data_IF_623556472197
#
_entry.id   IF_623556472197
#
_cell.length_a   1.000
_cell.length_b   1.000
_cell.length_c   1.000
_cell.angle_alpha   90.00
_cell.angle_beta   90.00
_cell.angle_gamma   90.00
#
_symmetry.space_group_name_H-M   'P 1'
#
loop_
_entity.id
_entity.type
_entity.pdbx_description
1 polymer ?
#
# COMPACT_ATOMS: atom_id res chain seq x y z
N UNK A 1 -5.52 -6.23 11.07
CA UNK A 1 -4.37 -6.67 10.28
C UNK A 1 -3.33 -6.26 10.12
N UNK A 2 -1.94 -6.47 9.64
CA UNK A 2 -0.68 -5.97 9.76
C UNK A 2 -0.39 -5.49 8.64
N UNK A 3 0.29 -4.60 8.39
CA UNK A 3 1.02 -3.87 7.09
C UNK A 3 1.43 -5.07 6.13
N UNK A 4 2.43 -6.06 6.84
CA UNK A 4 2.26 -7.16 5.82
C UNK A 4 0.99 -8.29 4.54
N UNK A 5 0.22 -8.06 5.55
CA UNK A 5 -1.10 -8.65 5.46
C UNK A 5 -1.71 -7.50 4.34
N UNK A 6 -1.75 -6.37 4.37
CA UNK A 6 -2.44 -5.48 3.61
C UNK A 6 -1.55 -5.12 2.42
N UNK A 7 -0.27 -5.03 2.53
CA UNK A 7 0.73 -5.46 1.31
C UNK A 7 0.34 -6.21 0.45
N UNK A 8 -0.07 -7.89 0.75
CA UNK A 8 -0.08 -8.68 0.20
C UNK A 8 -1.43 -8.94 -0.42
N UNK A 9 -2.46 -8.26 0.26
CA UNK A 9 -3.71 -8.49 -0.57
C UNK A 9 -4.09 -7.12 -1.25
N UNK A 10 -3.24 -5.99 -1.40
CA UNK A 10 -2.54 -5.56 -2.38
C UNK A 10 -2.40 -5.42 -3.20
N UNK A 11 -1.13 -6.49 -3.49
CA UNK A 11 -0.95 -7.18 -4.34
C UNK A 11 -1.03 -8.25 -5.24
N UNK A 12 -2.17 -9.13 -4.73
CA UNK A 12 -3.33 -9.41 -5.42
C UNK A 12 -4.17 -9.36 -5.51
N UNK A 13 -4.44 -8.08 -5.54
CA UNK A 13 -6.19 -7.22 -6.00
C UNK A 13 -5.40 -6.15 -6.61
N UNK A 14 -4.14 -5.27 -6.61
CA UNK A 14 -4.32 -3.73 -7.74
C UNK A 14 -3.84 -4.64 -8.95
N UNK A 15 -4.26 -3.81 -9.92
CA UNK A 15 -4.10 -4.02 -11.35
C UNK A 15 -2.20 -3.81 -11.65
N UNK A 16 -1.82 -3.43 -11.20
CA UNK A 16 -0.52 -2.89 -11.39
C UNK A 16 0.39 -4.11 -10.92
N UNK A 17 1.41 -4.27 -10.68
CA UNK A 17 2.57 -5.50 -10.48
C UNK A 17 3.29 -4.69 -9.61
N UNK A 18 2.68 -4.81 -8.05
CA UNK A 18 3.57 -3.70 -6.71
C UNK A 18 4.01 -4.79 -6.15
N UNK A 19 3.94 -5.58 -6.20
CA UNK A 19 5.43 -6.52 -5.62
C UNK A 19 6.86 -6.97 -6.23
N UNK A 20 7.57 -7.29 -5.62
CA UNK A 20 8.53 -7.77 -5.23
C UNK A 20 9.40 -8.67 -5.10
N UNK A 21 8.55 -9.83 -4.62
CA UNK A 21 8.87 -10.93 -3.85
C UNK A 21 7.56 -11.38 -2.69
N UNK A 22 7.95 -11.75 -1.84
CA UNK A 22 7.08 -11.55 -0.25
C UNK A 22 7.00 -9.81 0.28
N UNK A 23 5.80 -9.93 0.92
CA UNK A 23 5.68 -8.44 1.04
C UNK A 23 6.88 -8.19 1.91
N UNK A 24 7.74 -8.75 3.00
CA UNK A 24 9.01 -7.99 3.37
C UNK A 24 10.20 -8.01 2.56
N UNK A 25 10.05 -8.63 1.53
CA UNK A 25 11.05 -8.24 0.53
C UNK A 25 10.98 -7.29 -0.21
N UNK A 26 9.25 -7.13 -0.65
CA UNK A 26 8.97 -5.78 -1.47
C UNK A 26 9.24 -4.30 -0.89
N UNK A 27 8.89 -4.54 0.59
CA UNK A 27 9.17 -3.42 1.38
C UNK A 27 10.71 -3.02 1.14
N UNK A 28 11.65 -4.07 1.78
CA UNK A 28 13.04 -4.25 1.59
C UNK A 28 13.47 -3.48 0.60
N UNK A 29 13.15 -3.70 -0.78
CA UNK A 29 13.97 -3.43 -2.22
C UNK A 29 13.17 -1.82 -1.94
N UNK A 30 11.92 -1.63 -1.76
CA UNK A 30 11.46 -0.22 -1.66
C UNK A 30 11.90 0.93 -0.99
N UNK A 31 12.42 0.49 0.00
CA UNK A 31 13.13 1.31 0.98
C UNK A 31 14.28 1.91 0.35
N UNK A 32 15.02 0.25 0.23
CA UNK A 32 16.30 0.85 -0.70
C UNK A 32 16.32 0.88 -2.20
N UNK A 33 15.31 1.53 -2.75
CA UNK A 33 15.29 1.92 -3.99
C UNK A 33 15.41 0.74 -4.97
N UNK A 34 15.45 -0.58 -4.69
CA UNK A 34 15.56 -1.72 -5.83
C UNK A 34 14.69 -2.63 -6.16
N UNK A 35 13.44 -2.10 -6.30
CA UNK A 35 12.43 -2.31 -6.33
C UNK A 35 12.07 -2.49 -7.89
N UNK A 36 11.83 -3.54 -8.61
CA UNK A 36 11.89 -3.37 -10.20
C UNK A 36 10.72 -2.49 -10.85
N UNK A 37 10.26 -2.14 -10.13
CA UNK A 37 9.19 -1.07 -10.24
C UNK A 37 9.53 0.17 -9.43
N UNK A 38 10.02 1.12 -9.81
CA UNK A 38 10.68 2.38 -9.04
C UNK A 38 9.50 3.21 -8.76
N UNK A 39 8.25 3.13 -9.12
CA UNK A 39 7.18 4.40 -8.78
C UNK A 39 6.50 3.33 -7.81
N UNK A 40 6.22 1.91 -7.86
CA UNK A 40 5.63 0.73 -7.03
C UNK A 40 6.11 1.42 -5.54
N UNK A 41 7.67 0.45 -5.83
CA UNK A 41 8.57 0.76 -4.66
C UNK A 41 8.48 2.15 -4.02
N UNK A 42 8.29 3.19 -4.76
CA UNK A 42 8.48 4.69 -4.04
C UNK A 42 7.07 4.84 -3.47
N UNK A 43 5.87 4.63 -3.86
CA UNK A 43 4.46 4.78 -3.28
C UNK A 43 4.65 3.52 -1.84
N UNK A 44 4.77 2.14 -2.11
CA UNK A 44 4.72 1.36 -0.92
C UNK A 44 5.41 2.07 0.02
N UNK A 45 7.30 2.52 -0.03
CA UNK A 45 8.04 3.02 1.03
C UNK A 45 7.36 4.10 1.49
N UNK A 46 6.82 4.98 0.72
CA UNK A 46 6.07 6.25 1.33
C UNK A 46 5.03 6.17 2.65
N UNK A 47 4.16 5.11 2.14
CA UNK A 47 2.92 4.49 2.59
C UNK A 47 3.41 3.77 3.88
N UNK A 48 5.09 3.15 4.39
CA UNK A 48 5.57 2.65 5.15
C UNK A 48 5.30 3.67 5.69
N UNK A 49 6.78 4.60 5.30
CA UNK A 49 6.72 5.74 6.31
C UNK A 49 5.86 6.89 6.80
N UNK A 50 5.06 6.59 6.40
CA UNK A 50 3.98 7.90 6.43
C UNK A 50 2.72 7.08 7.48
N UNK A 51 2.93 5.79 7.80
CA UNK A 51 2.12 4.89 8.49
C UNK A 51 2.90 4.92 10.01
N UNK A 52 3.82 5.41 10.28
CA UNK A 52 4.68 5.88 11.49
C UNK A 52 4.47 4.13 12.07
N UNK A 53 4.66 3.20 11.41
CA UNK A 53 4.86 1.54 12.15
C UNK A 53 6.16 1.59 12.09
N UNK A 54 7.05 0.96 13.02
CA UNK A 54 8.11 0.60 13.22
C UNK A 54 8.66 -0.82 12.39
N UNK A 55 7.82 -1.49 11.90
CA UNK A 55 8.24 -2.55 11.36
C UNK A 55 6.76 -3.24 10.50
N UNK A 56 7.55 -4.64 9.55
CA UNK A 56 6.10 -4.44 8.57
C UNK A 56 4.73 -5.34 9.12
N UNK A 57 5.13 -5.82 10.68
CA UNK A 57 4.45 -7.12 11.25
C UNK A 57 3.33 -5.77 12.13
N UNK A 58 3.51 -4.39 12.17
CA UNK A 58 2.89 -3.52 12.80
C UNK A 58 1.72 -3.76 12.63
N UNK A 59 1.01 -3.50 13.93
CA UNK A 59 -1.02 -3.38 13.32
C UNK A 59 -0.94 -2.23 12.62
N UNK A 60 -2.16 -2.32 11.50
CA UNK A 60 -2.54 -0.64 10.68
C UNK A 60 -3.74 -1.02 10.67
N UNK A 61 -4.22 0.30 11.31
CA UNK A 61 -6.25 0.68 11.24
C UNK A 61 -6.32 1.15 9.69
N UNK A 62 -7.33 1.02 9.74
CA UNK A 62 -8.07 1.61 8.14
C UNK A 62 -7.82 2.80 7.98
N UNK A 63 -7.88 3.86 9.41
CA UNK A 63 -7.87 5.49 8.98
C UNK A 63 -5.96 5.51 8.78
N UNK A 64 -5.43 4.85 9.80
CA UNK A 64 -3.62 5.28 9.14
C UNK A 64 -3.60 4.64 7.31
N UNK A 65 -3.96 3.37 6.95
CA UNK A 65 -3.66 2.82 5.67
C UNK A 65 -4.18 4.53 4.76
N UNK A 66 -5.32 4.92 5.12
CA UNK A 66 -5.21 6.27 4.15
C UNK A 66 -5.14 7.15 4.09
N UNK A 67 -4.69 7.49 5.48
CA UNK A 67 -3.97 8.74 6.03
C UNK A 67 -2.80 8.87 5.26
N UNK A 68 -2.25 7.82 5.31
CA UNK A 68 -0.70 7.62 4.53
C UNK A 68 -0.27 7.81 3.13
N UNK A 69 -1.59 7.30 2.87
CA UNK A 69 -1.42 7.27 1.12
C UNK A 69 -2.33 8.96 0.51
N UNK A 70 -2.90 9.23 1.63
CA UNK A 70 -3.51 10.72 0.92
C UNK A 70 -2.72 12.22 0.40
N UNK A 71 -1.46 12.63 1.46
CA UNK A 71 -0.46 13.01 0.79
C UNK A 71 0.68 12.53 -0.91
N UNK A 72 0.51 11.10 -0.82
CA UNK A 72 1.01 10.45 -1.75
C UNK A 72 0.60 10.96 -3.41
N UNK A 73 -1.26 10.60 -3.09
CA UNK A 73 -2.50 11.20 -4.03
C UNK A 73 -2.15 12.46 -4.18
N UNK A 74 -2.40 13.07 -3.66
CA UNK A 74 -2.18 15.20 -3.42
C UNK A 74 -0.89 15.00 -4.04
N UNK A 75 0.38 14.20 -3.97
CA UNK A 75 1.36 14.78 -5.04
C UNK A 75 1.33 13.91 -6.52
N UNK A 76 0.26 13.06 -6.36
CA UNK A 76 0.03 12.89 -8.39
C UNK A 76 -1.14 13.77 -8.91
N UNK A 77 -1.63 14.13 -8.02
CA UNK A 77 -2.26 15.12 -8.38
C UNK A 77 -1.61 16.72 -8.96
N UNK A 78 -1.33 16.64 -8.88
CA UNK A 78 -0.12 18.16 -9.33
C UNK A 78 -0.23 17.94 -10.97
N UNK A 79 -0.14 18.91 -11.48
CA UNK A 79 -0.22 19.40 -13.40
C UNK A 79 0.67 18.90 -14.00
N UNK A 80 2.07 18.73 -13.69
CA UNK A 80 3.27 18.07 -14.59
C UNK A 80 3.46 16.60 -13.84
N UNK A 81 2.67 15.77 -12.85
CA UNK A 81 2.93 14.70 -12.27
C UNK A 81 2.65 13.31 -12.81
N UNK A 82 2.87 12.39 -13.00
CA UNK A 82 2.78 11.28 -14.41
C UNK A 82 1.48 10.58 -13.80
N UNK A 83 1.23 10.33 -15.13
CA UNK A 83 -0.22 10.09 -14.59
C UNK A 83 -0.49 8.46 -14.35
N UNK A 84 0.89 7.44 -14.52
CA UNK A 84 0.72 6.23 -14.31
C UNK A 84 0.87 6.07 -12.80
N UNK A 85 1.35 7.22 -11.89
CA UNK A 85 1.49 7.06 -10.61
C UNK A 85 -0.01 7.83 -10.09
N UNK A 86 -0.42 8.82 -10.31
CA UNK A 86 -2.02 8.65 -10.18
C UNK A 86 -2.95 7.62 -9.94
N UNK A 87 -2.85 7.08 -11.63
CA UNK A 87 -3.41 5.48 -11.65
C UNK A 87 -3.55 4.70 -10.87
N UNK A 88 -1.89 4.29 -10.18
CA UNK A 88 -1.53 3.44 -9.45
C UNK A 88 -1.79 3.78 -8.25
N UNK A 89 -1.70 4.77 -7.89
CA UNK A 89 -2.49 5.38 -6.20
C UNK A 89 -3.91 5.46 -6.09
N UNK A 90 -4.36 5.29 -7.21
CA UNK A 90 -6.14 5.32 -7.16
C UNK A 90 -6.55 4.18 -6.84
N UNK A 91 -5.81 3.44 -7.78
CA UNK A 91 -5.77 1.71 -7.86
C UNK A 91 -6.19 1.36 -6.37
N UNK A 92 -4.45 1.38 -5.55
CA UNK A 92 -4.28 1.33 -4.42
C UNK A 92 -5.53 1.79 -3.09
N UNK A 93 -5.54 2.98 -3.41
CA UNK A 93 -6.78 3.36 -2.17
C UNK A 93 -8.15 2.54 -2.00
N UNK A 94 -8.78 2.47 -3.98
CA UNK A 94 -9.62 1.39 -3.49
C UNK A 94 -9.19 -0.23 -3.24
N UNK A 95 -8.06 -0.50 -3.06
CA UNK A 95 -7.80 -1.84 -2.54
C UNK A 95 -7.42 -2.24 -1.09
N UNK A 96 -7.39 -0.36 -0.43
CA UNK A 96 -6.96 -0.90 0.82
C UNK A 96 -8.59 -0.67 1.75
N UNK A 97 -9.47 0.00 1.20
CA UNK A 97 -10.76 -0.23 1.43
C UNK A 97 -11.62 -1.97 1.39
N UNK A 98 -11.19 -2.24 0.22
CA UNK A 98 -11.29 -3.76 0.14
C UNK A 98 -10.93 -4.59 1.03
N UNK A 99 -9.71 -4.50 1.25
CA UNK A 99 -8.78 -5.39 2.53
C UNK A 99 -9.50 -5.27 3.70
N UNK A 100 -9.46 -3.84 4.13
CA UNK A 100 -10.27 -3.78 5.57
C UNK A 100 -11.72 -4.25 5.21
N UNK A 101 -12.63 -4.21 4.55
CA UNK A 101 -13.62 -4.87 4.03
C UNK A 101 -13.94 -6.05 4.26
N UNK A 102 -12.95 -6.87 3.67
CA UNK A 102 -12.77 -8.34 3.07
C UNK A 102 -12.38 -8.81 5.17
N UNK A 103 -11.35 -8.13 5.88
CA UNK A 103 -11.40 -8.66 7.34
C UNK A 103 -12.26 -8.00 7.52
N UNK A 104 -13.10 -7.19 7.80
CA UNK A 104 -14.36 -7.39 8.54
C UNK A 104 -15.31 -8.02 8.62
N UNK A 105 -15.74 -8.62 7.33
CA UNK A 105 -16.11 -9.59 7.27
C UNK A 105 -15.58 -11.36 7.86
N UNK A 106 -14.15 -11.68 7.20
CA UNK A 106 -13.42 -12.78 7.93
C UNK A 106 -13.83 -12.48 9.64
N UNK A 107 -13.72 -11.43 10.21
CA UNK A 107 -13.96 -11.42 11.77
C UNK A 107 -15.40 -11.61 12.05
N UNK A 108 -16.45 -11.33 10.86
CA UNK A 108 -17.95 -11.06 11.15
C UNK A 108 -18.10 -13.02 11.36
N UNK A 109 -17.23 -13.83 10.38
CA UNK A 109 -17.65 -15.34 10.24
C UNK A 109 -16.95 -15.90 11.55
N UNK A 110 -16.13 -15.55 12.34
CA UNK A 110 -15.62 -16.09 13.18
C UNK A 110 -16.40 -15.92 14.72
N UNK A 111 -17.07 -15.11 14.84
CA UNK A 111 -18.54 -14.63 15.82
C UNK A 111 -19.42 -15.44 15.85
#
# INVERSE_FOLDING_TARGET
MTFAELLGYLGSNCKNDIMDGDPAETLSKAQNKTHKNELAGQVIADMFAKSGLADINGEITRAVAITSIGPIRLFFMKDDAPVEGFRLVEDIVHKIDGAFNAEALRMKAQG
#
